data_IF_099549282933
#
_entry.id   IF_099549282933
#
_cell.length_a   1.000
_cell.length_b   1.000
_cell.length_c   1.000
_cell.angle_alpha   90.00
_cell.angle_beta   90.00
_cell.angle_gamma   90.00
#
_symmetry.space_group_name_H-M   'P 1'
#
loop_
_entity.id
_entity.type
_entity.pdbx_description
1 polymer ?
#
# COMPACT_ATOMS: atom_id res chain seq x y z
N UNK A 1 -20.38 4.61 -3.56
CA UNK A 1 -19.20 3.54 -2.46
C UNK A 1 -18.73 2.45 -2.80
N UNK A 2 -17.26 2.76 -3.92
CA UNK A 2 -17.00 1.41 -4.54
C UNK A 2 -16.43 0.68 -3.17
N UNK A 3 -17.47 -0.41 -3.26
CA UNK A 3 -17.70 -1.76 -2.38
C UNK A 3 -16.25 -2.34 -2.85
N UNK A 4 -15.32 -2.21 -1.46
CA UNK A 4 -13.83 -3.35 -1.76
C UNK A 4 -14.70 -4.86 -1.84
N UNK A 5 -13.66 -5.04 -1.97
CA UNK A 5 -14.61 -6.88 -3.41
C UNK A 5 -13.64 -7.82 -2.28
N UNK A 6 -12.88 -7.37 -1.21
CA UNK A 6 -12.36 -8.48 -0.27
C UNK A 6 -12.43 -8.12 0.75
N UNK A 7 -11.87 -8.42 2.18
CA UNK A 7 -11.85 -8.41 3.28
C UNK A 7 -10.61 -7.53 3.53
N UNK A 8 -10.28 -6.29 4.52
CA UNK A 8 -8.85 -5.77 4.30
C UNK A 8 -9.38 -5.01 6.10
N UNK A 9 -8.17 -5.61 6.59
CA UNK A 9 -8.02 -5.03 7.78
C UNK A 9 -7.26 -4.04 8.31
N UNK A 10 -7.01 -2.93 8.28
CA UNK A 10 -6.36 -2.11 8.52
C UNK A 10 -5.21 -1.76 10.17
N UNK A 11 -4.12 -1.42 10.13
CA UNK A 11 -3.67 -1.32 11.78
C UNK A 11 -3.85 -2.29 13.14
N UNK A 12 -3.97 -3.92 12.10
CA UNK A 12 -3.83 -4.57 12.70
C UNK A 12 -2.28 -5.30 14.19
N UNK A 13 -1.55 -4.22 13.48
CA UNK A 13 -0.15 -4.56 14.35
C UNK A 13 -0.55 -3.98 16.16
N UNK A 14 -1.46 -3.00 16.41
CA UNK A 14 -2.17 -2.34 16.87
C UNK A 14 -2.54 -3.39 18.46
N UNK A 15 -3.25 -4.66 17.80
CA UNK A 15 -3.58 -5.50 18.74
C UNK A 15 -3.44 -6.91 18.35
N UNK A 16 -2.97 -7.23 17.48
CA UNK A 16 -1.91 -8.39 16.61
C UNK A 16 -0.47 -8.50 17.33
N UNK A 17 -0.32 -9.14 18.22
CA UNK A 17 1.61 -9.00 18.76
C UNK A 17 2.75 -9.68 17.76
N UNK A 18 2.09 -10.44 16.74
CA UNK A 18 2.76 -11.29 15.90
C UNK A 18 3.25 -10.06 14.61
N UNK A 19 2.28 -9.51 14.14
CA UNK A 19 1.63 -8.56 13.10
C UNK A 19 2.59 -6.80 13.87
N UNK A 20 2.58 -6.96 15.49
CA UNK A 20 3.43 -5.71 15.67
C UNK A 20 4.89 -6.11 15.75
N UNK A 21 5.04 -7.13 16.09
CA UNK A 21 6.47 -7.96 16.14
C UNK A 21 7.23 -7.93 15.02
N UNK A 22 6.70 -8.32 13.97
CA UNK A 22 6.67 -7.88 12.23
C UNK A 22 7.19 -6.62 11.65
N UNK A 23 5.85 -5.99 12.27
CA UNK A 23 5.70 -4.20 11.38
C UNK A 23 7.27 -3.04 12.29
N UNK A 24 6.86 -3.70 13.39
CA UNK A 24 8.19 -2.60 14.03
C UNK A 24 9.63 -3.81 14.01
N UNK A 25 9.79 -4.38 13.58
CA UNK A 25 10.87 -5.18 13.00
C UNK A 25 12.31 -4.30 12.53
N UNK A 26 13.58 -3.78 13.29
CA UNK A 26 14.84 -3.74 13.00
C UNK A 26 14.75 -4.08 11.31
N UNK A 27 15.09 -5.29 10.89
CA UNK A 27 15.62 -5.93 10.02
C UNK A 27 14.15 -4.82 8.85
N UNK A 28 13.17 -5.40 8.99
CA UNK A 28 12.16 -4.65 7.88
C UNK A 28 12.09 -3.20 7.65
N UNK A 29 12.30 -2.41 9.04
CA UNK A 29 12.51 -1.15 8.93
C UNK A 29 13.76 -0.75 8.17
N UNK A 30 14.94 -1.50 8.68
CA UNK A 30 16.21 -1.04 7.71
C UNK A 30 16.47 -1.20 6.39
N UNK A 31 14.94 -2.60 5.72
CA UNK A 31 15.43 -2.23 4.45
C UNK A 31 14.42 -1.14 3.94
N UNK A 32 13.11 -0.90 4.05
CA UNK A 32 12.42 0.47 4.34
C UNK A 32 13.82 1.72 4.13
N UNK A 33 14.34 2.15 5.08
CA UNK A 33 14.90 3.28 5.41
C UNK A 33 16.04 2.96 3.66
N UNK A 34 16.63 1.92 3.67
CA UNK A 34 17.78 2.17 2.75
C UNK A 34 16.80 1.94 0.90
N UNK A 35 15.41 0.81 1.30
CA UNK A 35 14.87 1.26 0.07
C UNK A 35 14.88 2.99 -0.55
N UNK A 36 14.31 3.57 0.56
CA UNK A 36 14.17 5.30 0.51
C UNK A 36 14.61 6.24 0.23
N UNK A 37 16.36 5.47 0.81
CA UNK A 37 17.56 6.44 1.14
C UNK A 37 16.77 7.90 1.76
N UNK A 38 16.68 7.15 3.20
CA UNK A 38 16.43 8.37 3.81
C UNK A 38 17.03 7.76 5.40
N UNK A 39 17.00 8.69 6.66
CA UNK A 39 17.54 8.24 7.69
C UNK A 39 17.33 7.72 9.12
N UNK A 40 15.57 8.04 8.40
CA UNK A 40 14.71 7.14 9.53
C UNK A 40 13.45 7.11 9.17
N UNK A 41 12.75 5.77 9.11
CA UNK A 41 11.29 5.62 9.15
C UNK A 41 10.43 5.45 10.46
N UNK A 42 9.00 6.15 9.88
CA UNK A 42 7.76 5.48 10.77
C UNK A 42 6.73 4.79 10.26
N UNK A 43 6.33 3.58 10.84
CA UNK A 43 5.44 2.40 10.72
C UNK A 43 4.19 3.20 10.77
N UNK A 44 3.98 3.27 8.86
CA UNK A 44 2.49 4.14 9.18
C UNK A 44 1.21 3.36 9.16
N UNK A 45 0.95 1.67 8.67
CA UNK A 45 0.02 1.07 8.88
C UNK A 45 0.44 -0.07 8.30
N UNK A 46 -0.07 -0.90 8.61
CA UNK A 46 -0.49 -2.57 8.00
C UNK A 46 -2.30 -3.05 7.65
N UNK A 47 -1.86 -3.67 6.40
CA UNK A 47 -3.41 -4.28 5.69
C UNK A 47 -3.12 -5.62 6.26
N UNK A 48 -3.83 -6.26 6.66
CA UNK A 48 -4.44 -7.74 6.93
C UNK A 48 -5.48 -8.01 5.41
N UNK A 49 -4.99 -8.82 4.81
CA UNK A 49 -5.97 -9.25 3.29
C UNK A 49 -6.47 -10.75 3.67
N UNK A 50 -7.68 -10.87 3.04
CA UNK A 50 -8.68 -12.24 2.82
C UNK A 50 -9.21 -11.72 1.61
N UNK A 51 -8.27 -12.63 0.57
CA UNK A 51 -9.19 -12.59 -0.86
C UNK A 51 -9.72 -14.29 -0.92
N UNK A 52 -10.85 -14.23 -1.09
CA UNK A 52 -11.64 -15.44 -1.23
C UNK A 52 -11.48 -16.11 -2.76
N UNK A 53 -12.18 -17.27 -2.83
CA UNK A 53 -11.92 -17.33 -4.65
C UNK A 53 -12.90 -17.07 -5.61
N UNK A 54 -13.59 -15.92 -4.89
CA UNK A 54 -14.98 -15.56 -5.55
C UNK A 54 -15.08 -14.19 -5.80
N UNK A 55 -13.75 -13.55 -4.92
CA UNK A 55 -13.68 -11.83 -4.26
C UNK A 55 -13.04 -11.27 -6.10
N UNK A 56 -13.35 -10.03 -5.95
CA UNK A 56 -13.37 -9.50 -7.09
C UNK A 56 -12.09 -9.16 -7.42
N UNK A 57 -11.24 -8.10 -8.59
CA UNK A 57 -9.79 -7.83 -8.49
C UNK A 57 -9.69 -6.44 -7.72
N UNK A 58 -8.14 -6.46 -7.20
CA UNK A 58 -8.11 -5.18 -6.52
C UNK A 58 -7.79 -4.29 -8.04
N UNK A 59 -8.70 -3.22 -8.12
CA UNK A 59 -8.75 -2.23 -8.73
C UNK A 59 -6.80 -1.83 -8.72
N UNK A 60 -6.12 -1.22 -10.01
CA UNK A 60 -5.32 -0.03 -10.43
C UNK A 60 -5.32 0.92 -9.27
N UNK A 61 -4.08 1.23 -8.26
CA UNK A 61 -3.98 2.05 -7.72
C UNK A 61 -2.41 2.15 -7.28
N UNK A 62 -2.30 3.40 -6.49
CA UNK A 62 -0.95 3.90 -5.75
C UNK A 62 -1.33 4.29 -4.43
N UNK A 63 -0.59 3.42 -3.62
CA UNK A 63 -0.84 4.10 -1.95
C UNK A 63 -0.51 5.32 -1.57
N UNK A 64 -0.09 5.83 -2.16
CA UNK A 64 0.41 7.14 -1.65
C UNK A 64 -0.56 8.40 -2.01
N UNK A 65 -1.24 8.22 -3.14
CA UNK A 65 -2.54 8.51 -3.37
C UNK A 65 -3.65 9.00 -2.24
N UNK A 66 -3.49 7.33 -1.67
CA UNK A 66 -4.50 7.70 -0.46
C UNK A 66 -4.39 7.72 0.51
N UNK A 67 -2.67 7.64 0.58
CA UNK A 67 -2.13 8.29 1.79
C UNK A 67 -1.76 9.41 2.30
N UNK A 68 -2.34 9.83 4.01
CA UNK A 68 -2.54 11.44 4.32
C UNK A 68 -0.87 11.96 4.46
N UNK A 69 0.09 11.88 3.71
CA UNK A 69 1.32 12.43 3.22
C UNK A 69 1.56 12.91 2.48
N UNK A 70 2.41 14.49 2.64
CA UNK A 70 3.12 14.74 1.50
C UNK A 70 4.71 14.37 0.96
N UNK A 71 4.70 12.86 0.80
CA UNK A 71 5.72 12.81 0.02
C UNK A 71 6.09 11.56 -1.30
N UNK A 72 7.17 11.35 -1.52
CA UNK A 72 7.31 10.24 -2.39
C UNK A 72 8.27 8.82 -1.76
N UNK A 73 8.79 9.48 -0.33
CA UNK A 73 9.32 8.49 0.16
C UNK A 73 7.95 7.49 1.17
N UNK A 74 7.83 6.90 0.30
CA UNK A 74 6.92 5.64 1.04
C UNK A 74 7.28 4.19 0.36
N UNK A 75 7.09 3.32 0.81
CA UNK A 75 7.36 1.82 0.56
C UNK A 75 6.39 0.92 1.27
N UNK A 76 5.93 0.23 0.39
CA UNK A 76 5.19 -0.82 1.11
C UNK A 76 5.80 -2.19 1.00
N UNK A 77 5.87 -3.32 1.87
CA UNK A 77 6.24 -4.59 1.61
C UNK A 77 4.32 -4.93 2.11
N UNK A 78 4.91 -6.12 0.90
CA UNK A 78 3.64 -7.05 0.52
C UNK A 78 3.76 -8.70 0.86
N UNK A 79 3.54 -9.36 1.46
CA UNK A 79 3.85 -10.71 2.49
C UNK A 79 2.83 -11.41 2.18
N UNK A 80 2.68 -12.76 1.16
CA UNK A 80 2.04 -13.55 0.95
C UNK A 80 2.02 -14.11 2.41
N UNK A 81 0.58 -14.93 2.97
CA UNK A 81 0.80 -15.77 4.75
C UNK A 81 0.33 -17.15 4.07
N UNK A 82 -0.26 -16.75 2.85
CA UNK A 82 -0.21 -18.93 2.08
C UNK A 82 0.22 -19.09 1.10
N UNK A 83 1.02 -19.89 0.46
CA UNK A 83 1.51 -19.94 -0.69
C UNK A 83 0.52 -19.40 -1.86
N UNK A 84 1.20 -18.66 -2.90
CA UNK A 84 0.78 -18.46 -4.01
C UNK A 84 0.91 -18.98 -5.21
N UNK A 85 0.12 -19.56 -6.28
CA UNK A 85 0.50 -20.32 -7.35
C UNK A 85 0.89 -19.12 -8.49
N UNK A 86 1.09 -19.67 -9.53
CA UNK A 86 1.71 -19.20 -10.42
C UNK A 86 0.18 -18.84 -11.17
N UNK A 87 0.27 -17.29 -11.97
CA UNK A 87 -0.42 -16.80 -12.79
C UNK A 87 -1.49 -17.72 -13.69
N UNK A 88 -1.05 -18.44 -14.34
CA UNK A 88 -1.31 -19.73 -15.32
C UNK A 88 -2.34 -20.84 -14.38
N UNK A 89 -2.47 -20.70 -13.16
CA UNK A 89 -2.73 -21.88 -12.08
C UNK A 89 -3.69 -21.00 -11.21
N UNK A 90 -4.40 -19.87 -11.45
CA UNK A 90 -4.81 -19.15 -10.80
C UNK A 90 -4.59 -18.32 -9.19
N UNK A 91 -3.09 -18.13 -9.35
CA UNK A 91 -2.76 -17.00 -8.43
C UNK A 91 -2.75 -15.61 -8.46
N UNK A 92 -3.90 -15.28 -7.47
CA UNK A 92 -4.06 -13.78 -7.15
C UNK A 92 -3.41 -12.69 -6.42
N UNK A 93 -1.64 -13.18 -6.91
CA UNK A 93 -0.56 -11.61 -6.01
C UNK A 93 -1.10 -10.42 -6.58
N UNK A 94 -0.13 -9.43 -6.34
CA UNK A 94 0.51 -8.36 -7.08
C UNK A 94 0.69 -8.42 -8.84
N UNK A 95 0.34 -7.63 -9.70
CA UNK A 95 0.80 -7.02 -10.56
C UNK A 95 1.40 -5.45 -10.11
N UNK A 96 2.34 -5.45 -10.73
CA UNK A 96 3.28 -3.80 -10.69
C UNK A 96 3.32 -3.39 -12.39
N UNK A 97 3.12 -1.93 -12.36
CA UNK A 97 3.54 -1.30 -13.39
C UNK A 97 4.83 -0.96 -13.62
N UNK A 98 5.55 -1.62 -13.85
CA UNK A 98 7.33 -1.28 -13.56
C UNK A 98 7.88 0.10 -13.81
N UNK A 99 8.12 0.86 -13.29
CA UNK A 99 8.67 2.50 -13.02
C UNK A 99 7.45 3.13 -13.14
N UNK A 100 6.40 3.30 -13.14
CA UNK A 100 4.84 4.30 -12.55
C UNK A 100 5.47 5.23 -11.35
N UNK A 101 6.23 4.82 -10.85
CA UNK A 101 6.63 5.47 -9.58
C UNK A 101 7.64 6.84 -9.92
N UNK A 102 7.91 6.78 -10.90
CA UNK A 102 8.59 8.00 -11.53
C UNK A 102 7.52 8.91 -12.42
N UNK A 103 6.52 8.50 -12.80
CA UNK A 103 5.34 9.54 -13.53
C UNK A 103 4.64 10.49 -12.97
N UNK A 104 5.54 11.55 -13.31
CA UNK A 104 5.08 13.09 -12.34
C UNK A 104 3.56 12.76 -13.08
N UNK A 105 2.80 12.67 -13.87
CA UNK A 105 1.77 13.14 -14.57
C UNK A 105 0.70 12.01 -13.79
N UNK A 106 0.92 10.79 -13.26
CA UNK A 106 0.01 10.13 -12.50
C UNK A 106 -1.21 10.53 -11.80
N UNK A 107 -0.47 11.89 -10.78
CA UNK A 107 -1.72 12.27 -9.47
C UNK A 107 -2.55 13.12 -10.65
N UNK A 108 -2.22 13.72 -11.92
CA UNK A 108 -2.74 14.83 -12.55
C UNK A 108 -3.51 13.77 -13.59
N UNK A 109 -4.08 12.58 -13.75
CA UNK A 109 -4.63 12.13 -14.95
C UNK A 109 -6.07 12.04 -14.54
N UNK A 110 -6.92 12.82 -15.28
CA UNK A 110 -8.60 12.72 -14.93
C UNK A 110 -8.99 11.40 -14.87
N UNK A 111 -9.92 11.05 -13.92
CA UNK A 111 -10.42 10.40 -13.81
C UNK A 111 -12.07 10.98 -14.22
N UNK A 112 -12.30 11.14 -15.46
CA UNK A 112 -13.88 11.55 -15.80
C UNK A 112 -14.58 10.78 -15.31
N UNK A 113 -15.53 11.57 -14.26
CA UNK A 113 -16.53 10.79 -13.29
C UNK A 113 -17.84 10.04 -14.09
N UNK A 114 -17.85 10.09 -15.56
CA UNK A 114 -18.58 9.14 -16.26
C UNK A 114 -17.83 8.18 -16.89
N UNK A 115 -16.50 7.86 -16.66
CA UNK A 115 -15.57 6.60 -16.91
C UNK A 115 -15.85 5.35 -15.94
N UNK A 116 -16.58 4.65 -16.38
CA UNK A 116 -16.96 3.13 -15.10
C UNK A 116 -15.46 2.31 -16.22
N UNK A 117 -15.18 2.57 -16.72
CA UNK A 117 -13.76 1.52 -17.43
C UNK A 117 -13.03 2.12 -17.05
N UNK A 118 -11.84 2.14 -16.17
CA UNK A 118 -10.55 2.62 -15.34
C UNK A 118 -9.77 3.54 -16.29
N UNK A 119 -9.45 4.39 -15.80
CA UNK A 119 -8.26 5.23 -16.81
C UNK A 119 -6.57 4.58 -16.51
N UNK A 120 -6.64 3.25 -15.90
CA UNK A 120 -5.84 2.14 -16.30
C UNK A 120 -5.97 1.61 -17.08
N UNK A 121 -6.96 1.09 -18.08
CA UNK A 121 -7.36 0.00 -19.28
C UNK A 121 -6.75 0.14 -20.15
N UNK A 122 -5.44 1.38 -20.11
CA UNK A 122 -5.01 1.94 -21.04
C UNK A 122 -3.40 2.23 -20.72
N UNK A 123 -2.71 1.31 -19.74
CA UNK A 123 -1.58 1.32 -19.10
C UNK A 123 -0.81 0.85 -20.44
N UNK A 124 -1.12 -0.15 -20.97
CA UNK A 124 -0.35 -0.37 -22.63
C UNK A 124 0.03 0.66 -23.55
N UNK A 125 -0.86 1.58 -23.20
CA UNK A 125 -0.82 2.81 -24.37
C UNK A 125 0.52 3.95 -23.39
N UNK A 126 0.53 3.88 -22.12
CA UNK A 126 1.11 4.79 -21.67
C UNK A 126 2.73 4.25 -21.30
N UNK A 127 3.17 3.20 -20.48
CA UNK A 127 3.87 2.32 -20.52
C UNK A 127 4.65 1.24 -20.91
N UNK A 128 3.67 0.66 -22.59
CA UNK A 128 3.55 -0.35 -23.09
C UNK A 128 3.47 -1.84 -22.70
N UNK A 129 3.51 -2.56 -23.41
CA UNK A 129 2.97 -3.91 -23.44
C UNK A 129 3.61 -4.79 -22.10
N UNK A 130 5.12 -4.40 -22.20
CA UNK A 130 6.03 -5.26 -21.43
C UNK A 130 6.30 -4.84 -20.09
N UNK A 131 4.70 -3.78 -19.60
CA UNK A 131 5.35 -2.91 -18.81
C UNK A 131 4.71 -3.57 -17.22
N UNK A 132 4.25 -4.46 -17.49
CA UNK A 132 3.25 -5.13 -16.16
C UNK A 132 4.10 -6.38 -15.88
N UNK A 133 4.50 -6.34 -14.77
CA UNK A 133 5.16 -7.47 -14.17
C UNK A 133 4.28 -8.25 -12.60
N UNK A 134 4.71 -9.17 -12.70
CA UNK A 134 4.23 -10.03 -11.67
C UNK A 134 5.26 -10.97 -10.81
N UNK A 135 5.22 -11.00 -9.71
CA UNK A 135 6.40 -12.13 -8.98
C UNK A 135 5.73 -13.39 -8.71
N UNK A 136 4.99 -14.03 -9.22
CA UNK A 136 4.39 -15.36 -8.86
C UNK A 136 5.05 -16.51 -9.76
N UNK A 137 4.95 -17.39 -9.09
CA UNK A 137 4.84 -18.20 -7.81
C UNK A 137 5.13 -17.28 -6.51
N UNK A 138 4.85 -17.31 -5.15
CA UNK A 138 5.57 -17.10 -4.41
C UNK A 138 5.23 -17.80 -2.93
N UNK A 139 6.02 -17.81 -2.20
CA UNK A 139 5.98 -18.99 -0.56
C UNK A 139 5.98 -17.98 0.36
N UNK A 140 5.50 -18.68 1.51
CA UNK A 140 5.57 -17.94 2.97
C UNK A 140 6.71 -17.51 3.12
N UNK A 141 7.23 -16.26 3.72
CA UNK A 141 8.52 -16.01 3.95
C UNK A 141 8.85 -15.11 2.81
N UNK A 142 8.45 -15.15 1.44
CA UNK A 142 8.83 -14.52 0.70
C UNK A 142 8.11 -12.69 0.12
N UNK A 143 8.28 -11.95 -0.17
CA UNK A 143 8.29 -10.42 0.03
C UNK A 143 7.99 -9.47 -1.41
N UNK A 144 7.35 -8.68 -1.50
CA UNK A 144 7.33 -7.56 -2.43
C UNK A 144 7.56 -6.33 -1.97
N UNK A 145 8.36 -5.75 -2.81
CA UNK A 145 8.53 -4.28 -2.30
C UNK A 145 8.08 -3.26 -3.39
N UNK A 146 7.34 -2.39 -2.96
CA UNK A 146 6.59 -0.94 -4.03
C UNK A 146 6.57 0.69 -3.60
N UNK A 147 7.39 0.78 -4.35
CA UNK A 147 6.85 2.73 -3.36
C UNK A 147 5.55 3.02 -3.63
N UNK A 148 5.59 3.92 -3.16
CA UNK A 148 4.24 4.32 -2.70
C UNK A 148 3.17 4.85 -4.11
N UNK A 149 3.98 5.80 -5.11
CA UNK A 149 3.45 5.74 -6.23
C UNK A 149 3.40 4.43 -7.49
N UNK A 150 4.03 3.42 -7.29
CA UNK A 150 3.91 2.51 -7.93
C UNK A 150 2.12 2.03 -8.00
N UNK A 151 2.49 2.08 -9.58
CA UNK A 151 0.35 1.46 -9.96
C UNK A 151 0.75 -0.33 -9.77
N UNK A 152 -0.01 -0.68 -8.86
CA UNK A 152 -0.59 -1.84 -8.55
C UNK A 152 -1.97 -2.36 -8.75
N UNK A 153 -1.91 -3.38 -8.55
CA UNK A 153 -3.58 -4.00 -8.41
C UNK A 153 -3.36 -5.57 -8.56
N UNK A 154 -4.57 -6.43 -8.42
CA UNK A 154 -4.49 -7.75 -8.67
C UNK A 154 -5.63 -8.84 -9.26
N UNK A 155 -6.09 -9.58 -9.88
CA UNK A 155 -6.71 -9.99 -9.90
C UNK A 155 -7.76 -10.82 -9.56
N UNK A 156 -8.78 -11.03 -9.97
CA UNK A 156 -9.81 -11.53 -9.13
C UNK A 156 -9.96 -13.17 -9.26
N UNK A 157 -10.68 -13.93 -8.35
CA UNK A 157 -10.58 -14.92 -7.76
C UNK A 157 -11.23 -15.52 -8.56
N UNK A 158 -11.10 -16.34 -9.47
CA UNK A 158 -12.17 -17.42 -10.33
C UNK A 158 -12.00 -19.21 -10.10
N UNK A 159 -12.46 -19.27 -8.74
CA UNK A 159 -12.31 -20.76 -8.05
C UNK A 159 -11.15 -20.76 -7.68
N UNK A 160 -10.12 -19.78 -7.34
CA UNK A 160 -9.05 -20.20 -7.04
C UNK A 160 -9.17 -20.23 -5.49
N UNK A 161 -8.22 -20.93 -4.60
CA UNK A 161 -8.15 -21.12 -2.89
C UNK A 161 -8.60 -19.25 -2.05
N UNK A 162 -8.64 -19.27 -1.28
CA UNK A 162 -9.03 -18.42 -0.51
C UNK A 162 -7.14 -17.82 -0.34
N UNK A 163 -6.79 -16.45 -0.64
CA UNK A 163 -5.70 -15.94 -0.13
C UNK A 163 -5.34 -15.11 1.14
N UNK A 164 -4.37 -15.09 1.96
CA UNK A 164 -4.00 -14.10 3.25
C UNK A 164 -2.46 -13.64 2.97
N UNK A 165 -2.78 -12.50 3.15
CA UNK A 165 -1.49 -11.34 2.48
C UNK A 165 -1.61 -10.07 3.78
N UNK A 166 -0.37 -9.77 4.35
CA UNK A 166 0.09 -8.66 4.65
C UNK A 166 0.48 -7.88 4.21
N UNK A 167 0.10 -6.67 4.00
CA UNK A 167 1.27 -5.32 3.55
C UNK A 167 1.22 -4.19 4.87
N UNK A 168 2.87 -3.94 5.00
CA UNK A 168 3.18 -3.16 6.23
C UNK A 168 3.74 -1.67 5.30
N UNK A 169 3.40 -0.58 5.64
CA UNK A 169 3.89 0.61 4.72
C UNK A 169 4.49 1.67 5.99
N UNK A 170 6.05 1.74 5.21
CA UNK A 170 6.34 3.10 6.08
C UNK A 170 6.58 4.05 5.15
N UNK A 171 6.96 4.98 6.12
CA UNK A 171 7.45 6.59 5.48
C UNK A 171 8.54 6.71 5.83
N UNK A 172 9.15 7.59 5.09
CA UNK A 172 10.09 8.62 5.79
C UNK A 172 9.58 9.63 6.98
N UNK A 173 10.20 9.39 8.23
CA UNK A 173 10.21 10.12 9.55
C UNK A 173 9.58 11.79 8.87
N UNK A 174 10.36 12.31 7.96
CA UNK A 174 10.51 13.59 7.82
C UNK A 174 8.84 14.05 7.02
N UNK A 175 8.18 12.86 6.70
CA UNK A 175 6.88 13.55 5.92
C UNK A 175 6.04 14.00 6.33
N UNK A 176 5.58 15.46 6.08
CA UNK A 176 4.19 15.85 6.56
C UNK A 176 2.98 15.46 6.07
N UNK A 177 1.95 16.26 7.43
CA UNK A 177 0.40 15.62 6.19
C UNK A 177 0.29 16.64 5.27
N UNK A 178 -0.37 16.57 4.27
CA UNK A 178 -1.07 17.29 3.27
C UNK A 178 -2.26 18.46 4.15
N UNK A 179 -2.23 19.00 3.67
CA UNK A 179 -3.27 20.13 4.15
C UNK A 179 -4.73 19.66 3.82
N UNK A 180 -4.92 18.45 2.77
CA UNK A 180 -6.58 18.35 2.25
C UNK A 180 -6.64 17.10 3.66
N UNK A 181 -6.17 16.58 4.24
CA UNK A 181 -6.38 14.99 4.36
C UNK A 181 -7.53 15.35 5.61
N UNK A 182 -7.82 16.58 6.14
CA UNK A 182 -8.91 16.83 7.38
C UNK A 182 -10.43 16.84 6.33
N UNK A 183 -10.34 17.62 5.68
CA UNK A 183 -11.46 17.91 4.50
C UNK A 183 -12.07 16.77 3.74
N UNK A 184 -13.38 16.12 4.20
CA UNK A 184 -14.13 14.90 3.58
C UNK A 184 -13.96 15.11 2.01
N UNK A 185 -13.32 16.12 1.02
CA UNK A 185 -13.08 16.08 -0.47
C UNK A 185 -12.23 15.50 -1.01
N UNK A 186 -11.41 15.45 -0.23
CA UNK A 186 -10.36 13.69 -1.22
C UNK A 186 -10.12 13.19 -0.57
N UNK A 187 -10.33 11.87 -1.33
CA UNK A 187 -10.02 10.55 -0.96
C UNK A 187 -11.38 9.51 -0.81
N UNK A 188 -11.23 8.83 -0.74
CA UNK A 188 -12.60 7.79 -1.06
C UNK A 188 -12.84 7.55 0.55
N UNK A 189 -13.99 7.56 1.29
CA UNK A 189 -14.24 7.33 2.18
C UNK A 189 -13.32 6.24 3.32
N UNK A 190 -12.90 5.03 2.49
CA UNK A 190 -12.65 3.54 2.69
C UNK A 190 -11.15 4.28 3.21
N UNK A 191 -9.91 5.42 2.51
CA UNK A 191 -8.73 5.99 2.19
C UNK A 191 -8.73 5.85 3.63
N UNK A 192 -9.55 6.54 4.62
CA UNK A 192 -9.08 7.41 5.58
C UNK A 192 -9.53 6.51 7.13
N UNK A 193 -9.99 4.91 6.98
CA UNK A 193 -9.89 4.17 7.86
C UNK A 193 -8.75 3.78 8.23
N UNK A 194 -7.45 3.95 7.65
CA UNK A 194 -6.20 3.34 7.68
C UNK A 194 -5.73 4.71 8.84
N UNK A 195 -6.22 5.87 8.91
CA UNK A 195 -5.35 7.37 9.27
C UNK A 195 -6.35 8.36 10.56
N UNK A 196 -7.54 7.58 10.47
CA UNK A 196 -8.63 8.50 11.14
C UNK A 196 -8.48 8.82 12.27
N UNK A 197 -7.76 7.38 12.89
CA UNK A 197 -7.52 7.66 14.15
C UNK A 197 -6.36 8.35 14.79
N UNK A 198 -5.51 9.02 14.31
CA UNK A 198 -4.43 9.99 14.70
C UNK A 198 -4.80 10.99 13.46
N UNK A 199 -5.21 11.47 12.54
CA UNK A 199 -4.83 12.46 11.58
C UNK A 199 -5.34 13.98 12.28
N UNK A 200 -6.52 13.92 12.69
CA UNK A 200 -7.04 15.32 13.14
C UNK A 200 -5.90 15.56 14.67
N UNK A 201 -5.18 14.65 14.89
CA UNK A 201 -4.15 15.15 16.62
C UNK A 201 -3.02 15.97 16.22
N UNK A 202 -2.64 15.76 14.52
CA UNK A 202 -1.68 16.34 13.93
C UNK A 202 -2.04 18.02 13.35
N UNK A 203 -0.44 18.38 13.34
CA UNK A 203 -0.88 19.70 12.62
C UNK A 203 -0.58 19.50 10.91
N UNK A 204 -1.02 19.84 10.11
CA UNK A 204 -0.86 19.83 8.38
C UNK A 204 0.61 20.50 8.07
N UNK A 205 1.12 20.14 7.11
CA UNK A 205 2.59 20.86 7.15
C UNK A 205 3.75 20.73 7.73
N UNK A 206 3.65 20.13 9.09
CA UNK A 206 4.74 20.50 10.23
C UNK A 206 5.10 18.95 10.29
N UNK A 207 6.42 18.80 10.56
CA UNK A 207 6.84 17.89 11.42
C UNK A 207 5.95 17.03 12.69
N UNK A 208 5.74 15.45 12.68
CA UNK A 208 4.37 15.16 14.21
C UNK A 208 5.38 14.18 14.74
N UNK A 209 5.13 13.81 15.82
CA UNK A 209 5.01 12.56 16.06
C UNK A 209 4.01 12.06 16.89
N UNK A 210 3.83 10.53 16.53
CA UNK A 210 2.47 10.04 17.35
C UNK A 210 2.64 8.74 17.56
N UNK A 211 1.55 8.04 18.58
CA UNK A 211 1.82 7.39 19.50
C UNK A 211 1.48 5.86 18.08
N UNK A 212 0.86 5.83 17.23
CA UNK A 212 -0.01 4.76 16.31
C UNK A 212 0.61 5.22 14.97
N UNK A 213 1.86 6.18 14.57
CA UNK A 213 2.75 6.33 13.75
C UNK A 213 4.03 6.51 14.17
N UNK A 214 4.71 5.06 14.75
CA UNK A 214 5.82 5.29 15.88
C UNK A 214 6.90 5.20 14.26
N UNK A 215 8.19 6.04 15.19
CA UNK A 215 9.71 6.09 14.71
C UNK A 215 9.88 4.70 15.05
N UNK A 216 10.16 3.47 13.65
CA UNK A 216 10.83 2.48 14.03
C UNK A 216 12.23 1.75 13.51
N UNK A 217 12.69 2.95 12.62
CA UNK A 217 14.10 3.14 12.50
C UNK A 217 14.83 4.59 12.72
N UNK A 218 15.81 4.36 13.32
CA UNK A 218 16.39 4.20 14.50
C UNK A 218 15.30 4.14 15.71
N UNK A 219 15.71 2.57 16.42
CA UNK A 219 15.06 2.67 18.00
C UNK A 219 15.73 3.60 18.63
N UNK A 220 14.79 4.21 19.24
CA UNK A 220 15.11 5.14 20.24
C UNK A 220 15.95 4.12 21.40
N UNK A 221 16.69 4.04 21.74
CA UNK A 221 17.39 3.12 22.88
C UNK A 221 16.70 3.41 24.33
N UNK A 222 15.38 3.64 24.45
CA UNK A 222 15.15 4.41 26.06
C UNK A 222 15.21 3.09 27.03
#
# INVERSE_FOLDING_TARGET
MVEIPFLQHFNTWRSIPSVRSLATSEPLALYAKTLLDVQSVKLYQDSLFLKRGNDGPTPWHSDARMAPFDTSKMVTFWMPLDPIAHIDEGGTGLFFVSGSHSDFALPFWNRNEDDTGGEYDRLDIRYGDDSVEDHMPMNVGDLTAHAGWTLHGANGGIGAMDRYALAVTYVDSNAEIRDDVSSSSVGHSEDRRSYSDWVDEVVPRSYFEHDLVPVVYPKNNT
#
